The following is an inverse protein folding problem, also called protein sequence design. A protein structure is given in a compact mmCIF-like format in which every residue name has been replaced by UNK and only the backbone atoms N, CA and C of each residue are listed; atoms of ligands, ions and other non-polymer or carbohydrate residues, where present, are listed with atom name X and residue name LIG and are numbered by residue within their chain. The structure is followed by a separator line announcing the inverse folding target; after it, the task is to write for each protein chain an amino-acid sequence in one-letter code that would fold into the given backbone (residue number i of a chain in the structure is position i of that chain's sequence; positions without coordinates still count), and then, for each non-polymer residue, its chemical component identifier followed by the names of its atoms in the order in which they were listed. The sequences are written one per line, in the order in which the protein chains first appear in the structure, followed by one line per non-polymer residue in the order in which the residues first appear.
data_IF_171570465899
#
_entry.id   IF_171570465899
#
_cell.length_a   1.000
_cell.length_b   1.000
_cell.length_c   1.000
_cell.angle_alpha   90.00
_cell.angle_beta   90.00
_cell.angle_gamma   90.00
#
_symmetry.space_group_name_H-M   'P 1'
#
loop_
_entity.id
_entity.type
_entity.pdbx_description
1 polymer ?
#
# COMPACT_ATOMS: atom_id res chain seq x y z
N UNK A 1 23.44 -6.98 44.61
CA UNK A 1 24.43 -6.75 43.47
C UNK A 1 23.65 -7.05 42.29
N UNK A 2 23.81 -6.11 41.47
CA UNK A 2 23.08 -6.67 40.65
C UNK A 2 24.14 -7.38 39.49
N UNK A 3 23.91 -8.60 38.21
CA UNK A 3 24.41 -9.14 37.29
C UNK A 3 25.26 -8.19 36.69
N UNK A 4 24.79 -7.21 36.35
CA UNK A 4 25.78 -5.59 35.66
C UNK A 4 26.87 -5.36 36.43
N UNK A 5 26.82 -5.75 37.59
CA UNK A 5 28.20 -4.83 38.35
C UNK A 5 28.70 -5.74 38.80
N UNK A 6 28.51 -7.49 38.80
CA UNK A 6 29.69 -8.60 38.85
C UNK A 6 30.35 -8.51 37.37
N UNK A 7 29.84 -8.31 35.94
CA UNK A 7 30.05 -8.43 34.93
C UNK A 7 30.97 -7.32 34.97
N UNK A 8 30.87 -6.24 35.60
CA UNK A 8 31.96 -4.80 34.90
C UNK A 8 32.77 -4.91 35.83
N UNK A 9 32.91 -5.63 37.38
CA UNK A 9 33.96 -5.53 38.42
C UNK A 9 34.73 -6.69 37.51
N UNK A 10 34.42 -7.90 37.37
CA UNK A 10 35.57 -8.69 36.34
C UNK A 10 35.89 -8.54 35.44
N UNK A 11 35.10 -7.20 34.80
CA UNK A 11 36.26 -7.10 33.62
C UNK A 11 37.29 -5.84 34.04
N UNK A 12 36.90 -5.29 35.03
CA UNK A 12 38.02 -4.48 36.04
C UNK A 12 39.32 -5.28 36.59
N UNK A 13 39.06 -5.87 36.86
CA UNK A 13 40.09 -7.06 37.62
C UNK A 13 41.20 -7.45 37.10
N UNK A 14 40.86 -7.56 35.35
CA UNK A 14 42.09 -8.32 34.68
C UNK A 14 42.02 -7.04 33.26
N UNK A 15 43.07 -6.61 33.43
CA UNK A 15 43.50 -5.32 32.26
C UNK A 15 43.61 -5.76 30.97
N UNK A 16 44.05 -6.77 30.96
CA UNK A 16 44.08 -7.42 29.98
C UNK A 16 42.86 -7.82 29.02
N UNK A 17 42.05 -8.56 29.58
CA UNK A 17 40.72 -8.58 29.00
C UNK A 17 40.16 -7.56 28.75
N UNK A 18 40.41 -6.10 29.49
CA UNK A 18 39.87 -4.79 28.94
C UNK A 18 40.14 -4.20 27.98
N UNK A 19 42.12 -4.58 27.79
CA UNK A 19 42.66 -3.92 26.31
C UNK A 19 41.81 -5.16 24.99
N UNK A 20 41.67 -6.61 25.42
CA UNK A 20 40.99 -6.98 24.39
C UNK A 20 39.83 -6.55 23.80
N UNK A 21 38.71 -6.32 24.74
CA UNK A 21 37.59 -5.97 24.61
C UNK A 21 37.37 -4.29 23.92
N UNK A 22 38.14 -3.85 24.37
CA UNK A 22 38.42 -1.97 23.60
C UNK A 22 39.00 -2.50 22.04
N UNK A 23 39.88 -3.21 22.27
CA UNK A 23 40.53 -3.11 20.35
C UNK A 23 39.84 -4.03 20.13
N UNK A 24 38.70 -5.57 20.36
CA UNK A 24 38.01 -5.78 19.67
C UNK A 24 36.77 -4.94 19.10
N UNK A 25 36.34 -4.12 20.13
CA UNK A 25 34.94 -2.72 20.05
C UNK A 25 35.69 -1.85 18.55
N UNK A 26 36.77 -1.77 18.74
CA UNK A 26 37.67 -0.68 17.94
C UNK A 26 37.60 -2.00 16.82
N UNK A 27 38.08 -2.99 16.40
CA UNK A 27 37.88 -3.70 15.34
C UNK A 27 36.56 -3.68 14.27
N UNK A 28 35.83 -4.23 15.57
CA UNK A 28 34.36 -4.04 15.14
C UNK A 28 33.81 -2.60 14.35
N UNK A 29 33.70 -2.20 15.08
CA UNK A 29 33.78 -0.54 14.36
C UNK A 29 34.29 0.80 13.32
N UNK A 30 35.57 -0.47 13.19
CA UNK A 30 36.77 0.02 11.91
C UNK A 30 35.84 -0.83 10.88
N UNK A 31 35.56 -1.66 10.93
CA UNK A 31 35.08 -3.07 10.30
C UNK A 31 33.74 -2.32 9.42
N UNK A 32 33.00 -1.93 10.70
CA UNK A 32 31.05 -0.99 10.53
C UNK A 32 31.92 0.62 9.81
N UNK A 33 32.53 0.85 9.95
CA UNK A 33 32.87 2.21 9.74
C UNK A 33 33.65 1.91 7.86
N UNK A 34 34.66 1.13 7.72
CA UNK A 34 34.74 1.00 6.02
C UNK A 34 33.73 0.47 5.30
N UNK A 35 32.84 -0.90 6.35
CA UNK A 35 31.77 -1.22 5.46
C UNK A 35 30.63 -0.10 5.55
N UNK A 36 30.29 0.52 5.98
CA UNK A 36 29.57 1.63 6.17
C UNK A 36 28.82 2.51 4.90
N UNK A 37 29.75 2.77 3.86
CA UNK A 37 29.39 2.98 2.70
C UNK A 37 28.84 1.77 1.87
N UNK A 38 28.78 0.68 2.17
CA UNK A 38 28.03 -0.94 1.78
C UNK A 38 26.57 -0.72 2.78
N UNK A 39 27.08 -1.03 4.00
CA UNK A 39 25.73 -1.25 5.19
C UNK A 39 24.57 0.00 4.73
N UNK A 40 25.57 1.61 4.81
CA UNK A 40 24.21 2.73 4.14
C UNK A 40 24.26 3.25 2.99
N UNK A 41 24.30 2.77 2.33
CA UNK A 41 24.45 3.45 0.94
C UNK A 41 23.50 3.68 0.71
N UNK A 42 22.94 4.94 0.24
CA UNK A 42 22.21 6.01 -0.37
C UNK A 42 21.54 5.58 -1.61
N UNK A 43 22.37 5.07 -2.45
CA UNK A 43 22.13 4.09 -3.49
C UNK A 43 21.37 3.95 -3.72
N UNK A 44 20.26 2.97 -2.43
CA UNK A 44 19.08 2.28 -2.83
C UNK A 44 18.18 2.94 -2.33
N UNK A 45 18.25 4.21 -2.23
CA UNK A 45 16.84 5.00 -1.97
C UNK A 45 16.22 4.79 -3.53
N UNK A 46 15.59 3.56 -3.62
CA UNK A 46 14.52 3.67 -4.79
C UNK A 46 13.60 4.67 -4.80
N UNK A 47 13.47 5.61 -5.28
CA UNK A 47 12.40 7.00 -5.52
C UNK A 47 11.43 6.18 -6.95
N UNK A 48 10.58 5.71 -6.00
CA UNK A 48 9.67 4.62 -6.56
C UNK A 48 8.21 5.56 -6.03
N UNK A 49 6.95 5.97 -6.59
CA UNK A 49 6.04 5.93 -6.29
C UNK A 49 5.02 4.78 -6.54
N UNK A 50 4.94 4.27 -5.13
CA UNK A 50 4.32 2.83 -4.71
C UNK A 50 2.34 2.98 -5.35
N UNK A 51 1.99 1.75 -5.94
CA UNK A 51 0.73 1.17 -6.67
C UNK A 51 -0.31 1.70 -5.77
N UNK A 52 -1.36 2.22 -5.49
CA UNK A 52 -2.59 2.69 -4.45
C UNK A 52 -2.32 3.46 -4.08
N UNK A 53 -1.68 4.72 -4.44
CA UNK A 53 -0.89 5.94 -3.48
C UNK A 53 -1.85 6.88 -3.97
N UNK A 54 -2.40 7.55 -3.29
CA UNK A 54 -2.98 9.40 -3.48
C UNK A 54 -2.17 10.19 -3.38
N UNK A 55 -1.60 11.18 -4.25
CA UNK A 55 -0.87 11.86 -4.21
C UNK A 55 -1.52 13.54 -4.45
N UNK A 56 -1.63 14.32 -3.59
CA UNK A 56 -2.03 15.45 -3.50
C UNK A 56 -1.32 16.55 -3.71
N UNK A 57 -1.91 17.86 -4.79
CA UNK A 57 -1.06 18.98 -4.60
C UNK A 57 -2.29 19.92 -5.06
N UNK A 58 -2.36 20.58 -3.68
CA UNK A 58 -3.31 21.72 -3.61
C UNK A 58 -4.79 21.26 -4.76
N UNK A 59 -5.09 21.23 -5.07
CA UNK A 59 -6.04 20.69 -6.13
C UNK A 59 -6.27 19.64 -7.14
N UNK A 60 -5.22 19.20 -7.21
CA UNK A 60 -4.54 18.37 -8.11
C UNK A 60 -4.69 17.34 -7.07
N UNK A 61 -5.55 16.36 -7.50
CA UNK A 61 -5.91 14.27 -6.65
C UNK A 61 -5.52 13.59 -7.70
N UNK A 62 -4.04 13.12 -7.95
CA UNK A 62 -3.86 12.08 -8.86
C UNK A 62 -3.45 10.63 -7.58
N UNK A 63 -4.52 9.71 -8.26
CA UNK A 63 -4.17 7.88 -7.73
C UNK A 63 -3.46 7.54 -8.75
N UNK A 64 -2.40 6.92 -8.47
CA UNK A 64 -1.47 5.69 -9.17
C UNK A 64 -2.55 4.76 -8.74
N UNK A 65 -3.24 4.13 -10.41
CA UNK A 65 -3.72 2.68 -9.55
C UNK A 65 -2.64 1.77 -10.75
N UNK A 66 -1.98 1.71 -11.71
CA UNK A 66 -1.08 0.32 -11.87
C UNK A 66 0.16 1.33 -12.67
N UNK A 67 1.30 0.68 -13.01
CA UNK A 67 2.15 1.25 -13.56
C UNK A 67 2.92 -0.55 -14.47
N UNK A 68 3.10 -0.42 -15.23
CA UNK A 68 3.66 -1.65 -16.26
C UNK A 68 4.22 -1.11 -16.97
N UNK A 69 5.30 -2.57 -16.99
CA UNK A 69 6.34 -2.22 -18.14
C UNK A 69 6.87 -3.77 -19.30
N UNK A 70 7.17 -3.29 -20.56
CA UNK A 70 7.14 -4.03 -21.34
C UNK A 70 8.77 -4.34 -21.77
N UNK A 71 9.63 -5.06 -21.39
CA UNK A 71 11.24 -5.03 -22.00
C UNK A 71 11.34 -5.08 -23.46
N UNK A 72 10.29 -5.46 -24.59
CA UNK A 72 10.78 -6.25 -25.79
C UNK A 72 10.49 -5.27 -26.30
N UNK A 73 9.48 -4.28 -26.24
CA UNK A 73 9.02 -3.11 -26.72
C UNK A 73 9.32 -1.91 -26.03
N UNK A 74 10.21 -1.71 -25.10
CA UNK A 74 10.62 -0.61 -24.22
C UNK A 74 9.43 0.21 -23.65
N UNK A 75 7.47 -0.27 -23.75
CA UNK A 75 6.38 0.28 -23.63
C UNK A 75 6.60 0.53 -22.36
N UNK A 76 6.63 1.96 -21.65
CA UNK A 76 5.79 1.68 -20.18
C UNK A 76 4.38 2.37 -20.21
N UNK A 77 3.14 1.53 -19.27
CA UNK A 77 2.47 2.15 -18.86
C UNK A 77 1.70 2.45 -17.56
N UNK A 78 1.20 4.01 -17.54
CA UNK A 78 0.69 4.68 -15.93
C UNK A 78 -0.84 4.40 -16.36
N UNK A 79 -1.34 3.67 -15.44
CA UNK A 79 -3.31 4.18 -14.89
C UNK A 79 -3.20 4.59 -13.95
N UNK A 80 -3.28 6.23 -13.89
CA UNK A 80 -3.88 6.99 -13.42
C UNK A 80 -5.31 7.55 -12.94
N UNK A 81 -6.30 8.06 -11.90
CA UNK A 81 -7.07 8.63 -11.45
C UNK A 81 -7.25 9.84 -10.75
N UNK A 82 -7.78 10.90 -11.81
CA UNK A 82 -7.72 12.25 -11.39
C UNK A 82 -8.59 12.99 -11.31
N UNK A 83 -8.67 13.69 -10.05
CA UNK A 83 -9.74 14.47 -9.27
C UNK A 83 -10.02 15.78 -9.26
N UNK A 84 -9.94 16.29 -9.42
CA UNK A 84 -10.16 17.79 -9.39
C UNK A 84 -10.98 18.15 -8.18
N UNK A 85 -10.44 19.04 -7.13
CA UNK A 85 -10.90 19.52 -5.80
C UNK A 85 -11.77 20.70 -6.17
N UNK A 86 -11.90 21.37 -7.17
CA UNK A 86 -12.55 22.46 -8.02
C UNK A 86 -13.97 22.27 -8.16
N UNK A 87 -15.45 22.41 -7.95
CA UNK A 87 -16.24 22.00 -8.63
C UNK A 87 -17.00 22.43 -9.66
N UNK A 88 -16.85 21.30 -10.16
CA UNK A 88 -17.75 21.30 -11.63
C UNK A 88 -17.16 21.83 -13.20
N UNK A 89 -15.89 21.93 -12.80
CA UNK A 89 -15.08 21.87 -14.02
C UNK A 89 -14.03 21.26 -14.34
N UNK A 90 -14.36 20.71 -15.62
CA UNK A 90 -13.10 19.57 -16.14
C UNK A 90 -11.81 20.37 -16.30
N UNK A 91 -10.75 20.21 -15.63
CA UNK A 91 -9.56 20.91 -15.96
C UNK A 91 -8.54 20.20 -16.86
N UNK A 92 -8.28 20.24 -18.24
CA UNK A 92 -7.15 19.90 -18.91
C UNK A 92 -6.30 19.26 -18.24
N UNK A 93 -5.47 18.19 -18.44
CA UNK A 93 -4.33 17.78 -18.13
C UNK A 93 -3.29 17.47 -19.21
N UNK A 94 -2.44 17.95 -19.01
CA UNK A 94 -1.10 17.51 -19.36
C UNK A 94 0.19 16.53 -18.67
N UNK A 95 1.06 16.05 -19.21
CA UNK A 95 1.85 15.13 -18.69
C UNK A 95 3.62 15.44 -19.75
N UNK A 96 4.66 15.49 -18.46
CA UNK A 96 5.82 15.44 -18.68
C UNK A 96 6.57 14.51 -18.02
N UNK A 97 7.36 13.30 -19.19
CA UNK A 97 8.02 12.30 -18.86
C UNK A 97 9.71 12.70 -18.44
N UNK A 98 10.05 12.45 -17.43
CA UNK A 98 11.66 12.46 -18.06
C UNK A 98 12.65 11.29 -17.59
N UNK A 99 13.32 10.96 -17.71
CA UNK A 99 14.24 9.89 -17.23
C UNK A 99 15.49 10.45 -16.09
N UNK A 100 15.38 9.81 -14.86
CA UNK A 100 16.88 10.50 -14.40
C UNK A 100 17.77 10.82 -14.56
N UNK A 101 18.53 10.01 -15.62
CA UNK A 101 19.89 10.30 -16.36
C UNK A 101 20.07 11.38 -17.14
N UNK A 102 18.88 11.85 -17.31
CA UNK A 102 18.64 12.74 -18.61
C UNK A 102 16.94 13.87 -18.36
N UNK A 103 17.82 14.87 -17.15
CA UNK A 103 16.61 15.61 -16.80
C UNK A 103 16.18 16.32 -17.89
N UNK A 104 17.17 16.53 -18.98
CA UNK A 104 16.94 17.81 -20.09
C UNK A 104 16.34 17.20 -21.13
N UNK A 105 15.97 15.49 -21.30
CA UNK A 105 15.02 15.37 -22.45
C UNK A 105 13.79 14.97 -21.89
N UNK A 106 12.56 15.78 -22.52
CA UNK A 106 11.03 15.06 -22.09
C UNK A 106 10.81 14.12 -23.08
N UNK A 107 10.68 12.80 -22.64
CA UNK A 107 10.27 11.90 -23.00
C UNK A 107 8.87 11.85 -23.86
N UNK A 108 8.41 11.70 -25.43
CA UNK A 108 7.48 11.74 -26.01
C UNK A 108 6.39 10.53 -25.19
N UNK A 109 5.59 11.05 -24.44
CA UNK A 109 4.13 10.26 -23.79
C UNK A 109 2.93 10.81 -24.74
N UNK A 110 2.07 9.41 -24.72
CA UNK A 110 0.58 9.41 -25.26
C UNK A 110 -0.67 9.56 -23.80
N UNK A 111 -0.77 10.66 -23.45
CA UNK A 111 -2.06 10.68 -22.79
C UNK A 111 -3.41 10.19 -23.51
N UNK A 112 -4.51 9.52 -23.23
CA UNK A 112 -5.21 9.07 -23.52
C UNK A 112 -6.42 9.11 -22.42
N UNK A 113 -7.29 10.10 -22.19
CA UNK A 113 -8.58 9.82 -21.46
C UNK A 113 -9.31 9.14 -21.76
N UNK A 114 -9.39 8.28 -20.66
CA UNK A 114 -10.52 6.76 -20.55
C UNK A 114 -12.05 7.05 -20.15
N UNK A 115 -11.82 8.17 -19.06
CA UNK A 115 -13.42 8.70 -18.68
C UNK A 115 -13.32 9.92 -17.78
N UNK A 116 -13.88 10.33 -17.10
CA UNK A 116 -13.86 11.32 -16.40
C UNK A 116 -12.65 11.63 -15.45
N UNK A 117 -12.67 10.39 -15.05
CA UNK A 117 -11.27 10.26 -13.86
C UNK A 117 -10.04 9.64 -14.19
N UNK A 118 -10.35 8.77 -14.85
CA UNK A 118 -9.47 8.10 -15.55
C UNK A 118 -8.34 8.37 -16.67
N UNK A 119 -6.95 8.47 -16.36
CA UNK A 119 -6.19 8.47 -17.56
C UNK A 119 -5.10 7.68 -17.79
N UNK A 120 -4.74 6.77 -18.83
CA UNK A 120 -3.66 6.19 -19.07
C UNK A 120 -2.23 7.16 -20.12
N UNK A 121 -1.29 6.47 -19.64
CA UNK A 121 0.23 7.57 -20.03
C UNK A 121 0.91 5.93 -20.76
N UNK A 122 1.11 6.22 -22.10
CA UNK A 122 2.02 5.30 -22.88
C UNK A 122 3.24 6.32 -23.44
N UNK A 123 4.48 5.86 -22.56
CA UNK A 123 5.46 6.40 -23.33
C UNK A 123 7.08 5.10 -24.21
N UNK A 124 7.37 5.28 -25.01
CA UNK A 124 8.81 4.70 -24.95
C UNK A 124 10.29 4.60 -24.37
N UNK A 125 10.67 4.46 -23.54
CA UNK A 125 11.50 4.57 -22.89
C UNK A 125 13.17 4.26 -23.40
N UNK A 126 14.04 4.39 -23.11
CA UNK A 126 15.19 4.34 -23.23
C UNK A 126 15.92 2.67 -23.41
N UNK A 127 16.89 2.23 -23.75
CA UNK A 127 17.50 0.92 -24.04
C UNK A 127 17.88 0.68 -22.63
N UNK A 128 18.49 2.03 -21.68
CA UNK A 128 18.93 1.48 -20.88
C UNK A 128 17.94 2.65 -19.77
N UNK A 129 17.26 2.52 -18.87
CA UNK A 129 16.57 3.97 -17.88
C UNK A 129 16.79 2.78 -16.52
N UNK A 130 16.55 3.59 -15.49
CA UNK A 130 16.64 3.55 -14.02
C UNK A 130 15.22 4.24 -13.20
N UNK A 131 14.78 5.03 -13.65
CA UNK A 131 13.75 5.82 -13.06
C UNK A 131 13.90 6.62 -13.63
N UNK A 132 11.97 6.83 -13.91
CA UNK A 132 11.57 7.70 -14.97
C UNK A 132 9.89 8.56 -13.66
N UNK A 133 10.34 10.21 -13.85
CA UNK A 133 9.26 10.75 -13.20
C UNK A 133 8.54 11.27 -14.49
N UNK A 134 7.01 11.00 -13.94
CA UNK A 134 6.22 11.61 -14.44
C UNK A 134 5.65 12.79 -14.02
N UNK A 135 5.56 13.62 -14.70
CA UNK A 135 4.30 14.95 -14.04
C UNK A 135 3.12 15.12 -14.62
N UNK A 136 2.41 15.04 -13.65
CA UNK A 136 0.72 15.31 -14.06
C UNK A 136 0.59 16.85 -14.01
N UNK A 137 0.22 17.96 -14.99
CA UNK A 137 0.12 19.23 -14.96
C UNK A 137 -1.17 19.60 -15.15
N UNK A 138 -1.64 20.46 -14.44
CA UNK A 138 -2.67 21.47 -14.49
C UNK A 138 -2.58 21.80 -16.09
N UNK A 139 -3.52 22.03 -16.74
CA UNK A 139 -3.42 22.49 -17.91
C UNK A 139 -4.47 23.97 -18.23
N UNK A 140 -4.27 24.79 -17.49
CA UNK A 140 -4.73 26.17 -17.01
C UNK A 140 -4.43 26.59 -18.00
N UNK A 141 -4.68 27.49 -19.01
CA UNK A 141 -4.61 28.79 -20.09
C UNK A 141 -4.70 30.10 -18.90
N UNK A 142 -3.22 30.38 -19.40
CA UNK A 142 -3.30 31.55 -18.21
C UNK A 142 -2.59 31.57 -16.48
N UNK A 143 -2.12 30.35 -16.07
CA UNK A 143 -1.63 30.06 -15.23
C UNK A 143 -0.13 30.07 -15.01
N UNK A 144 0.28 31.07 -14.28
CA UNK A 144 1.90 31.52 -14.23
C UNK A 144 3.01 30.28 -13.20
N UNK A 145 1.91 29.68 -12.60
CA UNK A 145 2.45 28.74 -11.75
C UNK A 145 1.82 27.13 -11.98
N UNK A 146 1.72 26.77 -13.20
CA UNK A 146 0.52 24.96 -13.21
C UNK A 146 1.13 24.34 -12.02
N UNK A 147 0.15 23.80 -11.03
CA UNK A 147 0.33 22.90 -10.23
C UNK A 147 0.78 21.45 -11.05
N UNK A 148 1.26 20.90 -10.42
CA UNK A 148 1.84 19.36 -10.68
C UNK A 148 1.79 18.42 -9.50
N UNK A 149 1.65 17.21 -9.99
CA UNK A 149 2.44 16.50 -8.94
C UNK A 149 3.54 15.10 -9.64
N UNK A 150 4.20 14.41 -9.22
CA UNK A 150 5.33 13.13 -9.66
C UNK A 150 5.15 12.53 -9.34
N UNK A 151 4.83 11.48 -10.31
CA UNK A 151 5.28 9.80 -9.97
C UNK A 151 6.15 9.59 -10.35
N UNK A 152 6.74 8.77 -10.17
CA UNK A 152 8.30 8.06 -9.83
C UNK A 152 8.07 6.25 -10.40
N UNK A 153 8.42 5.88 -11.31
CA UNK A 153 8.57 4.36 -11.52
C UNK A 153 10.40 4.43 -11.68
N UNK A 154 10.62 2.97 -10.74
CA UNK A 154 12.10 2.14 -10.96
C UNK A 154 12.20 0.94 -11.90
N UNK A 155 13.42 0.89 -12.12
CA UNK A 155 13.21 0.03 -13.05
C UNK A 155 13.06 -1.27 -12.13
N UNK A 156 13.82 -1.14 -11.65
CA UNK A 156 13.55 -2.54 -10.08
C UNK A 156 12.35 -2.62 -9.44
N UNK A 157 11.46 -1.83 -9.37
CA UNK A 157 10.12 -2.36 -8.88
C UNK A 157 8.70 -1.58 -9.62
N UNK A 158 9.16 -2.25 -10.89
CA UNK A 158 8.04 -2.19 -12.27
C UNK A 158 7.15 -3.41 -12.22
N UNK A 159 5.86 -3.34 -12.25
CA UNK A 159 5.47 -4.43 -13.24
C UNK A 159 5.41 -4.95 -14.30
N UNK A 160 6.50 -6.11 -14.82
CA UNK A 160 6.78 -6.30 -16.05
C UNK A 160 5.54 -6.94 -16.75
N UNK A 161 5.29 -6.68 -17.78
CA UNK A 161 4.54 -7.44 -19.08
C UNK A 161 4.59 -7.43 -20.17
N UNK A 162 5.09 -8.79 -20.79
CA UNK A 162 5.59 -8.75 -21.71
C UNK A 162 5.09 -8.40 -23.08
N UNK A 163 3.74 -8.76 -22.95
CA UNK A 163 2.51 -8.46 -24.15
C UNK A 163 1.80 -7.31 -24.25
N UNK A 164 2.04 -5.86 -22.99
CA UNK A 164 1.78 -5.09 -22.99
C UNK A 164 1.80 -4.12 -24.61
N UNK A 165 0.86 -3.74 -25.06
CA UNK A 165 0.57 -3.03 -26.15
C UNK A 165 -0.02 -1.19 -26.19
N UNK A 166 -0.01 -0.44 -26.96
CA UNK A 166 -1.35 0.34 -27.07
C UNK A 166 -2.14 -0.12 -27.02
N UNK A 167 -3.19 0.49 -26.91
CA UNK A 167 -4.78 -0.21 -26.82
C UNK A 167 -5.47 1.10 -27.20
N UNK A 168 -6.40 0.66 -28.03
CA UNK A 168 -7.48 1.67 -28.22
C UNK A 168 -8.33 2.27 -27.42
N UNK A 169 -8.79 3.75 -27.48
CA UNK A 169 -9.74 4.42 -26.12
C UNK A 169 -10.80 3.21 -25.38
N UNK A 170 -11.93 2.38 -26.12
CA UNK A 170 -12.62 1.61 -25.70
C UNK A 170 -12.35 0.09 -25.03
N UNK A 171 -10.65 -0.09 -25.73
CA UNK A 171 -10.20 -1.43 -25.09
C UNK A 171 -9.71 -0.89 -23.74
N UNK A 172 -9.24 0.55 -23.66
CA UNK A 172 -8.90 0.92 -22.83
C UNK A 172 -9.93 1.03 -21.61
N UNK A 173 -10.94 1.36 -21.63
CA UNK A 173 -12.35 1.41 -21.14
C UNK A 173 -12.66 0.36 -20.50
N UNK A 174 -12.48 -0.72 -21.63
CA UNK A 174 -13.17 -1.73 -20.72
C UNK A 174 -11.70 -2.10 -19.54
N UNK A 175 -10.70 -2.62 -20.17
CA UNK A 175 -9.17 -2.84 -19.39
C UNK A 175 -9.32 -1.95 -17.71
N UNK A 176 -9.85 -0.96 -17.91
CA UNK A 176 -9.83 -0.03 -16.76
C UNK A 176 -11.19 -0.67 -15.56
N UNK A 177 -12.07 -1.05 -16.53
CA UNK A 177 -13.28 -1.24 -15.38
C UNK A 177 -12.87 -2.41 -14.98
N UNK A 178 -12.26 -3.60 -15.50
CA UNK A 178 -11.94 -4.86 -15.12
C UNK A 178 -11.14 -4.50 -14.11
N UNK A 179 -10.07 -3.98 -14.16
CA UNK A 179 -8.78 -3.61 -13.39
C UNK A 179 -9.72 -2.59 -11.95
N UNK A 180 -10.71 -2.11 -12.03
CA UNK A 180 -11.74 -1.71 -10.79
C UNK A 180 -12.35 -2.65 -10.36
N UNK A 181 -13.01 -3.33 -11.04
CA UNK A 181 -13.14 -4.92 -10.43
C UNK A 181 -12.59 -5.90 -9.57
N UNK A 182 -11.21 -5.86 -10.40
CA UNK A 182 -10.05 -6.34 -9.74
C UNK A 182 -10.33 -6.16 -8.59
N UNK A 183 -9.79 -4.75 -8.57
CA UNK A 183 -9.52 -4.07 -7.30
C UNK A 183 -10.57 -3.85 -6.51
N UNK A 184 -11.68 -4.15 -6.67
CA UNK A 184 -13.20 -4.04 -5.63
C UNK A 184 -13.04 -5.42 -4.97
N UNK A 185 -12.51 -6.71 -5.61
CA UNK A 185 -12.66 -8.29 -5.33
C UNK A 185 -11.57 -8.33 -4.28
N UNK A 186 -10.95 -7.77 -4.35
CA UNK A 186 -9.20 -7.85 -3.33
C UNK A 186 -10.01 -7.24 -2.21
N UNK A 187 -10.79 -6.16 -1.85
CA UNK A 187 -11.23 -5.63 -1.03
C UNK A 187 -12.60 -6.45 0.02
N UNK A 188 -13.10 -7.28 -1.21
CA UNK A 188 -14.06 -7.64 -0.42
C UNK A 188 -13.69 -8.84 -0.10
N UNK A 189 -12.28 -9.66 -0.13
CA UNK A 189 -11.78 -10.51 0.06
C UNK A 189 -10.74 -10.31 1.52
N UNK A 190 -10.68 -9.16 1.71
CA UNK A 190 -9.73 -8.59 2.55
C UNK A 190 -10.50 -8.42 4.04
N UNK A 191 -11.90 -8.18 3.40
CA UNK A 191 -13.22 -8.15 4.60
C UNK A 191 -13.68 -9.18 5.08
N UNK A 192 -13.79 -10.65 3.96
CA UNK A 192 -13.87 -11.74 4.26
C UNK A 192 -13.21 -12.36 5.27
N UNK A 193 -11.74 -12.63 5.14
CA UNK A 193 -10.62 -12.66 6.02
C UNK A 193 -10.91 -12.07 7.22
N UNK A 194 -11.03 -11.15 7.51
CA UNK A 194 -11.41 -10.40 8.71
C UNK A 194 -12.82 -10.91 9.43
N UNK A 195 -14.23 -10.95 8.70
CA UNK A 195 -15.34 -11.57 8.93
C UNK A 195 -14.71 -12.60 9.63
N UNK A 196 -13.76 -13.90 8.94
CA UNK A 196 -13.67 -15.70 9.64
C UNK A 196 -13.15 -15.70 10.94
N UNK A 197 -11.84 -14.13 10.90
CA UNK A 197 -11.20 -14.28 12.13
C UNK A 197 -12.29 -13.84 13.68
N UNK A 198 -13.33 -13.09 13.16
CA UNK A 198 -13.69 -12.51 14.14
C UNK A 198 -14.77 -13.46 14.27
N UNK A 199 -15.40 -14.56 13.53
CA UNK A 199 -16.33 -15.95 13.81
C UNK A 199 -15.58 -16.57 14.76
N UNK A 200 -14.26 -16.93 14.59
CA UNK A 200 -13.21 -17.76 15.15
C UNK A 200 -13.22 -17.52 16.88
N UNK A 201 -13.02 -16.00 16.95
CA UNK A 201 -12.86 -15.48 18.05
C UNK A 201 -13.93 -15.72 18.96
N UNK A 202 -15.41 -15.28 18.16
CA UNK A 202 -16.82 -15.83 18.61
C UNK A 202 -16.78 -17.34 19.40
N UNK A 203 -16.34 -18.12 18.38
CA UNK A 203 -16.74 -19.45 18.73
C UNK A 203 -15.62 -20.10 19.79
N UNK A 204 -14.84 -18.95 20.05
CA UNK A 204 -13.59 -19.38 21.12
C UNK A 204 -14.31 -18.81 22.31
N UNK A 205 -14.54 -17.94 22.13
CA UNK A 205 -15.42 -16.86 23.70
C UNK A 205 -16.82 -18.08 23.93
N UNK A 206 -17.63 -18.63 22.91
CA UNK A 206 -18.53 -19.60 23.63
C UNK A 206 -18.09 -20.76 24.12
N UNK A 207 -17.13 -20.85 23.78
CA UNK A 207 -16.35 -22.59 24.16
C UNK A 207 -15.85 -21.67 25.70
N UNK A 208 -14.93 -21.00 25.72
CA UNK A 208 -14.91 -20.46 27.44
C UNK A 208 -15.87 -20.33 27.91
N UNK A 209 -17.31 -19.15 27.59
CA UNK A 209 -18.39 -19.57 28.07
C UNK A 209 -18.85 -20.97 28.81
N UNK A 210 -19.01 -21.83 27.74
CA UNK A 210 -19.55 -23.03 28.19
C UNK A 210 -18.87 -23.73 29.57
N UNK A 211 -17.21 -23.57 29.56
CA UNK A 211 -16.67 -24.03 30.03
C UNK A 211 -16.62 -23.39 31.51
N UNK A 212 -16.72 -21.86 31.58
CA UNK A 212 -17.04 -21.32 32.62
C UNK A 212 -18.47 -21.34 33.57
N UNK A 213 -19.33 -21.80 32.81
CA UNK A 213 -20.60 -21.96 33.36
C UNK A 213 -20.68 -23.45 33.87
N UNK A 214 -19.97 -24.73 33.26
CA UNK A 214 -20.11 -25.75 33.51
C UNK A 214 -18.93 -25.43 35.18
N UNK A 215 -17.34 -25.21 35.46
CA UNK A 215 -17.04 -24.62 36.73
C UNK A 215 -17.64 -24.43 38.01
N UNK A 216 -18.54 -23.16 37.50
CA UNK A 216 -19.28 -22.47 38.39
C UNK A 216 -19.88 -23.60 39.72
N UNK A 217 -20.11 -24.98 39.18
CA UNK A 217 -20.53 -26.15 40.51
C UNK A 217 -19.47 -26.66 41.26
N UNK A 218 -18.30 -25.92 41.13
CA UNK A 218 -17.04 -26.46 41.89
C UNK A 218 -16.74 -24.76 42.80
N UNK A 219 -17.47 -23.90 42.44
CA UNK A 219 -16.90 -22.56 43.05
C UNK A 219 -18.19 -22.01 44.61
N UNK A 220 -17.39 -21.55 45.55
CA UNK A 220 -18.11 -20.72 46.34
C UNK A 220 -19.18 -19.31 45.52
N UNK A 221 -20.14 -19.03 46.75
CA UNK A 221 -21.28 -18.23 46.24
C UNK A 221 -20.10 -16.74 45.58
N UNK A 222 -19.22 -16.35 46.33
CA UNK A 222 -18.62 -14.92 46.18
C UNK A 222 -17.43 -14.91 44.72
N UNK A 223 -16.92 -15.91 44.56
CA UNK A 223 -16.32 -16.67 43.03
C UNK A 223 -17.48 -16.26 41.86
N UNK A 224 -18.82 -17.50 41.95
CA UNK A 224 -19.53 -17.45 40.79
C UNK A 224 -19.91 -16.06 40.97
N UNK A 225 -20.38 -15.46 41.56
CA UNK A 225 -20.36 -14.16 41.34
C UNK A 225 -19.64 -13.05 40.69
N UNK A 226 -18.62 -13.29 40.72
CA UNK A 226 -17.49 -12.73 39.88
C UNK A 226 -17.58 -13.38 38.57
N UNK A 227 -17.66 -14.78 38.68
CA UNK A 227 -17.65 -15.47 37.10
C UNK A 227 -19.14 -14.98 36.50
N UNK A 228 -19.75 -14.79 37.05
CA UNK A 228 -21.31 -14.24 36.59
C UNK A 228 -20.82 -12.91 35.64
N UNK A 229 -20.10 -11.78 36.22
CA UNK A 229 -19.91 -10.74 35.83
C UNK A 229 -18.81 -10.81 34.51
N UNK A 230 -17.95 -11.74 34.36
CA UNK A 230 -17.27 -12.55 33.68
C UNK A 230 -17.96 -12.60 32.68
N UNK A 231 -18.77 -13.66 32.82
CA UNK A 231 -19.36 -14.25 31.62
C UNK A 231 -20.38 -12.99 30.77
N UNK A 232 -20.82 -11.93 31.80
CA UNK A 232 -21.67 -10.80 30.91
C UNK A 232 -20.69 -9.88 29.99
N UNK A 233 -19.95 -9.96 30.42
CA UNK A 233 -18.83 -9.23 29.69
C UNK A 233 -18.44 -9.90 28.06
N UNK A 234 -17.80 -10.94 28.59
CA UNK A 234 -17.86 -12.00 27.31
C UNK A 234 -19.34 -11.81 26.44
N UNK A 235 -20.24 -12.24 27.24
CA UNK A 235 -21.51 -11.86 26.02
C UNK A 235 -21.46 -10.71 24.97
N UNK A 236 -21.27 -10.04 26.53
CA UNK A 236 -21.37 -8.59 25.45
C UNK A 236 -20.05 -7.94 24.57
N UNK A 237 -18.82 -9.03 24.83
CA UNK A 237 -17.67 -8.93 23.88
C UNK A 237 -18.45 -10.22 22.05
N UNK A 238 -19.06 -10.55 22.46
CA UNK A 238 -19.60 -11.31 21.08
C UNK A 238 -20.61 -10.77 20.47
N UNK A 239 -21.77 -10.12 21.29
CA UNK A 239 -22.34 -9.29 20.40
C UNK A 239 -21.79 -8.02 19.86
N UNK A 240 -20.76 -7.51 20.15
CA UNK A 240 -20.23 -6.15 19.78
C UNK A 240 -19.51 -7.03 18.41
N UNK A 241 -18.78 -8.06 18.50
CA UNK A 241 -18.26 -8.54 17.35
C UNK A 241 -19.06 -8.85 16.29
N UNK A 242 -20.28 -9.68 16.97
CA UNK A 242 -21.29 -9.85 15.90
C UNK A 242 -21.80 -8.83 14.75
N UNK A 243 -22.60 -7.23 15.71
CA UNK A 243 -22.56 -5.78 15.33
C UNK A 243 -21.36 -5.25 14.13
N UNK A 244 -19.61 -5.94 14.26
CA UNK A 244 -19.14 -5.90 13.83
C UNK A 244 -18.84 -6.28 12.37
N UNK A 245 -18.92 -8.01 12.86
CA UNK A 245 -19.36 -8.99 10.99
C UNK A 245 -20.17 -8.48 10.17
N UNK A 246 -21.47 -8.22 10.61
CA UNK A 246 -22.99 -7.60 9.80
C UNK A 246 -22.42 -6.50 9.55
N UNK A 247 -21.70 -4.91 9.79
CA UNK A 247 -21.18 -4.24 8.65
C UNK A 247 -20.36 -4.45 7.83
N UNK A 248 -19.48 -5.28 8.43
CA UNK A 248 -18.28 -5.63 7.18
C UNK A 248 -19.12 -6.74 5.65
N UNK A 249 -20.10 -7.20 6.61
CA UNK A 249 -21.27 -8.04 5.25
C UNK A 249 -21.97 -6.70 4.33
N UNK A 250 -22.28 -6.26 4.85
CA UNK A 250 -23.27 -5.15 4.55
C UNK A 250 -22.31 -4.10 3.24
N UNK A 251 -21.23 -3.44 3.98
CA UNK A 251 -20.00 -3.01 3.46
C UNK A 251 -19.28 -3.57 1.75
N UNK A 252 -19.64 -5.36 2.18
CA UNK A 252 -19.05 -6.29 0.99
C UNK A 252 -20.35 -6.16 0.09
N UNK A 253 -21.53 -6.17 0.50
CA UNK A 253 -22.53 -6.46 -0.65
C UNK A 253 -22.62 -5.06 -1.05
N UNK A 254 -22.62 -3.72 -0.66
CA UNK A 254 -22.23 -2.55 -1.47
C UNK A 254 -21.45 -2.87 -2.58
N UNK A 255 -20.03 -3.06 -1.91
CA UNK A 255 -18.97 -3.34 -3.21
C UNK A 255 -19.45 -4.68 -4.25
N UNK A 256 -20.34 -5.38 -4.10
CA UNK A 256 -20.52 -6.83 -4.96
C UNK A 256 -21.61 -5.99 -6.06
N UNK A 257 -22.85 -4.86 -5.23
CA UNK A 257 -23.30 -4.10 -6.41
C UNK A 257 -22.94 -3.36 -7.20
N UNK A 258 -21.92 -2.84 -6.89
CA UNK A 258 -21.00 -1.58 -7.47
C UNK A 258 -20.53 -2.32 -8.71
N UNK A 259 -19.74 -3.65 -8.49
CA UNK A 259 -19.26 -4.89 -9.31
C UNK A 259 -20.44 -5.02 -10.51
N UNK A 260 -21.67 -5.12 -10.50
CA UNK A 260 -22.83 -5.21 -11.14
C UNK A 260 -22.91 -4.35 -11.73
N UNK A 261 -22.82 -3.17 -11.95
CA UNK A 261 -22.76 -2.11 -12.25
C UNK A 261 -21.90 -1.59 -13.12
N UNK A 262 -20.57 -2.05 -12.94
CA UNK A 262 -19.28 -1.77 -14.09
C UNK A 262 -19.37 -3.43 -14.77
N UNK A 263 -20.31 -4.40 -14.65
CA UNK A 263 -20.78 -5.32 -15.34
C UNK A 263 -21.19 -5.07 -16.72
N UNK A 264 -22.32 -4.31 -16.05
CA UNK A 264 -23.37 -4.01 -17.04
C UNK A 264 -22.41 -2.85 -17.89
N UNK A 265 -21.94 -1.67 -17.70
CA UNK A 265 -20.79 -0.75 -18.23
C UNK A 265 -20.14 -1.23 -19.27
N UNK A 266 -19.58 -2.42 -18.87
CA UNK A 266 -18.72 -3.06 -19.53
C UNK A 266 -19.20 -4.05 -20.95
N UNK A 267 -20.58 -4.51 -20.60
CA UNK A 267 -21.28 -4.69 -21.92
C UNK A 267 -21.50 -3.98 -22.82
N UNK A 268 -22.08 -2.73 -22.33
CA UNK A 268 -22.49 -1.51 -22.97
C UNK A 268 -21.24 -1.17 -23.81
N UNK A 269 -20.26 -1.32 -23.86
CA UNK A 269 -19.17 -0.74 -24.50
C UNK A 269 -18.20 -2.08 -25.81
N UNK A 270 -19.29 -3.23 -25.43
CA UNK A 270 -18.77 -4.22 -26.60
C UNK A 270 -19.53 -3.98 -28.14
#
# INVERSE_FOLDING_TARGET
MNEIERIVQRLQRNKLILHYFITGFLIVGLILFLNSNRLLNKKYNIINTDVNTNLVNQNLNVHLSKKEYNPNNRLIKFNIKVKLQIANQEIPIRTELVEKSNLGYKIPNNLVKVDKENYVIYATLPEKWTTVSLKVIEDIKDSNNPKFVKIYADSRDINIKNDLIEKKESELEIETIENEIESINQKINEKQSVIEEKKLLIEKEQCNLADMEKDKKYQTENEINETNTEIDNKRSTIEFTRLQIGKLEDESNELRNKISKLEVKKNDLR
#
